data_IF_111955345011
#
_entry.id   IF_111955345011
#
_cell.length_a   1.000
_cell.length_b   1.000
_cell.length_c   1.000
_cell.angle_alpha   90.00
_cell.angle_beta   90.00
_cell.angle_gamma   90.00
#
_symmetry.space_group_name_H-M   'P 1'
#
loop_
_entity.id
_entity.type
_entity.pdbx_description
1 polymer ?
#
# COMPACT_ATOMS: atom_id res chain seq x y z
N UNK A 1 -16.32 -1.25 -7.76
CA UNK A 1 -15.91 -0.26 -7.10
C UNK A 1 -14.56 -0.34 -6.82
N UNK A 2 -13.92 0.58 -6.95
CA UNK A 2 -12.40 -0.23 -6.25
C UNK A 2 -12.31 0.38 -4.90
N UNK A 3 -12.04 -0.66 -3.85
CA UNK A 3 -11.81 -0.33 -2.46
C UNK A 3 -10.38 0.43 -2.09
N UNK A 4 -10.52 1.36 -0.88
CA UNK A 4 -9.12 1.66 -0.33
C UNK A 4 -8.05 1.05 -0.54
N UNK A 5 -8.17 -0.27 0.12
CA UNK A 5 -7.05 -1.45 -0.05
C UNK A 5 -6.28 -1.02 -1.81
N UNK A 6 -7.36 -1.41 -2.60
CA UNK A 6 -6.95 -1.46 -3.89
C UNK A 6 -6.57 -0.25 -3.85
N UNK A 7 -6.92 0.85 -4.14
CA UNK A 7 -5.43 2.07 -4.05
C UNK A 7 -4.61 2.14 -3.85
N UNK A 8 -4.47 1.87 -2.18
CA UNK A 8 -3.46 1.54 -1.58
C UNK A 8 -2.16 0.40 -2.29
N UNK A 9 -2.90 -0.44 -2.67
CA UNK A 9 -2.07 -1.35 -3.08
C UNK A 9 -1.53 -0.99 -4.45
N UNK A 10 -2.60 -0.56 -5.31
CA UNK A 10 -1.75 0.01 -6.36
C UNK A 10 -0.93 1.28 -6.73
N UNK A 11 -0.36 2.05 -5.29
CA UNK A 11 0.20 2.89 -5.09
C UNK A 11 1.39 2.37 -4.52
N UNK A 12 1.48 1.03 -3.78
CA UNK A 12 2.41 0.50 -3.33
C UNK A 12 3.01 0.04 -4.89
N UNK A 13 2.60 -1.08 -5.09
CA UNK A 13 2.67 -1.08 -6.72
C UNK A 13 3.73 0.02 -7.61
N UNK A 14 3.07 0.86 -7.70
CA UNK A 14 3.62 2.22 -8.46
C UNK A 14 4.77 2.75 -7.87
N UNK A 15 4.70 2.33 -6.72
CA UNK A 15 5.97 3.24 -6.12
C UNK A 15 7.01 2.26 -6.24
N UNK A 16 6.85 0.84 -6.32
CA UNK A 16 7.42 -0.51 -6.93
C UNK A 16 8.56 0.30 -8.09
N UNK A 17 7.67 -0.07 -8.86
CA UNK A 17 8.00 0.12 -10.33
C UNK A 17 8.55 1.90 -10.53
N UNK A 18 8.82 2.57 -9.63
CA UNK A 18 8.81 3.67 -10.09
C UNK A 18 10.98 3.25 -8.89
N UNK A 19 10.77 2.31 -8.65
CA UNK A 19 12.26 1.89 -7.81
C UNK A 19 12.38 2.33 -7.09
N UNK A 20 11.30 2.67 -5.93
CA UNK A 20 11.27 3.21 -4.39
C UNK A 20 11.93 4.48 -4.58
N UNK A 21 11.90 5.13 -5.41
CA UNK A 21 13.53 6.81 -5.45
C UNK A 21 12.51 7.84 -5.31
N UNK A 22 11.25 7.91 -4.74
CA UNK A 22 10.15 8.89 -4.15
C UNK A 22 9.64 8.97 -2.99
N UNK A 23 10.30 9.22 -2.09
CA UNK A 23 9.80 9.79 -0.76
C UNK A 23 8.67 10.46 -0.37
N UNK A 24 8.33 11.52 -1.64
CA UNK A 24 7.12 11.97 -1.70
C UNK A 24 6.00 10.92 -1.47
N UNK A 25 5.81 9.68 -2.98
CA UNK A 25 4.84 8.95 -3.28
C UNK A 25 4.98 7.88 -2.07
N UNK A 26 5.94 7.41 -1.25
CA UNK A 26 6.25 7.03 -0.08
C UNK A 26 4.95 7.43 0.99
N UNK A 27 4.99 8.82 1.47
CA UNK A 27 4.99 9.63 2.23
C UNK A 27 3.31 9.21 1.44
N UNK A 28 2.77 9.67 0.70
CA UNK A 28 1.93 10.11 0.41
C UNK A 28 0.67 8.65 0.57
N UNK A 29 1.33 7.41 0.36
CA UNK A 29 1.11 6.35 0.84
C UNK A 29 0.77 5.97 2.30
N UNK A 30 1.62 6.69 3.13
CA UNK A 30 1.56 6.15 4.44
C UNK A 30 0.42 7.31 4.91
N UNK A 31 0.07 8.09 4.76
CA UNK A 31 -0.78 9.59 4.75
C UNK A 31 -2.00 8.72 4.54
N UNK A 32 -2.26 8.08 2.90
CA UNK A 32 -3.94 7.22 2.61
C UNK A 32 -3.96 6.11 4.02
N UNK A 33 -2.74 5.42 4.07
CA UNK A 33 -2.96 4.26 5.20
C UNK A 33 -3.29 4.82 6.47
N UNK A 34 -2.47 5.57 7.07
CA UNK A 34 -3.25 5.97 8.30
C UNK A 34 -4.73 6.62 8.48
N UNK A 35 -4.73 7.18 7.59
CA UNK A 35 -6.07 7.75 8.01
C UNK A 35 -7.13 6.80 7.81
N UNK A 36 -7.14 6.17 7.22
CA UNK A 36 -7.87 5.15 6.94
C UNK A 36 -7.68 3.50 7.71
N UNK A 37 -6.90 3.51 8.16
CA UNK A 37 -6.35 2.82 8.81
C UNK A 37 -7.34 1.79 9.71
N UNK A 38 -8.33 2.44 10.64
CA UNK A 38 -9.43 1.62 11.42
C UNK A 38 -10.12 0.60 10.48
N UNK A 39 -10.16 1.41 9.17
CA UNK A 39 -11.39 0.95 8.29
C UNK A 39 -10.58 0.22 7.52
N UNK A 40 -9.51 -0.20 7.36
CA UNK A 40 -9.06 -1.49 6.30
C UNK A 40 -9.13 -2.46 6.58
N UNK A 41 -9.37 -3.29 5.38
CA UNK A 41 -9.35 -4.93 5.66
C UNK A 41 -8.13 -5.46 5.35
N UNK A 42 -7.25 -5.49 6.38
CA UNK A 42 -5.64 -5.74 6.50
C UNK A 42 -5.36 -7.16 6.00
N UNK A 43 -6.06 -8.26 6.21
CA UNK A 43 -6.56 -9.51 5.97
C UNK A 43 -6.71 -9.86 4.34
N UNK A 44 -7.53 -8.66 3.38
CA UNK A 44 -7.39 -8.70 2.03
C UNK A 44 -6.08 -8.34 1.62
N UNK A 45 -6.21 -7.15 1.75
CA UNK A 45 -4.19 -6.32 1.77
C UNK A 45 -3.22 -7.77 1.85
N UNK A 46 -3.41 -8.55 2.91
CA UNK A 46 -1.92 -9.18 3.23
C UNK A 46 -2.24 -10.14 2.17
N UNK A 47 -3.41 -10.54 1.82
CA UNK A 47 -3.50 -12.18 0.41
C UNK A 47 -3.18 -11.23 -0.72
N UNK A 48 -3.15 -9.97 -0.91
CA UNK A 48 -3.03 -9.45 -2.05
C UNK A 48 -1.94 -9.13 -2.38
N UNK A 49 -1.48 -8.49 -1.83
CA UNK A 49 0.03 -7.74 -1.60
C UNK A 49 0.82 -8.76 -2.94
N UNK A 50 1.03 -10.16 -2.22
CA UNK A 50 2.14 -10.90 -3.01
C UNK A 50 1.97 -10.73 -4.30
N UNK A 51 0.68 -10.76 -5.04
CA UNK A 51 0.01 -11.32 -6.01
C UNK A 51 0.52 -10.12 -7.17
N UNK A 52 0.73 -8.59 -5.95
CA UNK A 52 1.61 -7.27 -6.71
C UNK A 52 3.07 -7.19 -6.31
N UNK A 53 3.77 -8.27 -5.92
CA UNK A 53 4.90 -8.27 -5.59
C UNK A 53 5.61 -6.75 -4.35
N UNK A 54 4.68 -6.30 -4.18
CA UNK A 54 4.31 -5.48 -2.84
C UNK A 54 4.09 -5.65 -1.45
N UNK A 55 4.19 -6.95 -1.24
CA UNK A 55 4.34 -7.40 0.52
C UNK A 55 4.96 -6.91 1.35
N UNK A 56 6.29 -6.82 1.30
CA UNK A 56 7.42 -5.94 1.96
C UNK A 56 6.75 -4.91 1.94
N UNK A 57 6.52 -4.06 1.08
CA UNK A 57 6.31 -2.59 0.81
C UNK A 57 4.76 -2.67 2.22
N UNK A 58 4.25 -3.72 1.93
CA UNK A 58 2.62 -3.29 2.95
C UNK A 58 3.18 -3.61 4.20
N UNK A 59 4.20 -4.37 4.15
CA UNK A 59 4.84 -5.13 5.77
C UNK A 59 5.34 -3.58 6.39
N UNK A 60 6.16 -3.02 5.55
CA UNK A 60 6.70 -1.70 6.12
C UNK A 60 5.43 -0.41 6.32
N UNK A 61 4.11 -0.64 5.75
CA UNK A 61 3.35 0.19 6.20
C UNK A 61 2.63 -0.12 7.29
N UNK A 62 2.37 -1.77 7.74
CA UNK A 62 2.02 -1.69 9.25
C UNK A 62 3.10 -1.89 10.31
N UNK A 63 4.43 -2.10 10.02
CA UNK A 63 4.87 -2.42 11.10
C UNK A 63 5.20 -0.98 11.89
#
# INVERSE_FOLDING_TARGET
MASIEDVILAKLKWYRDGKEVSDQQWRDVLGIFKTNSTRLDLAYMIKTAPELEVEDLLQKLIS
#
